data_IF_732689482406
#
_entry.id   IF_732689482406
#
_cell.length_a   1.000
_cell.length_b   1.000
_cell.length_c   1.000
_cell.angle_alpha   90.00
_cell.angle_beta   90.00
_cell.angle_gamma   90.00
#
_symmetry.space_group_name_H-M   'P 1'
#
loop_
_entity.id
_entity.type
_entity.pdbx_description
1 polymer ?
#
# COMPACT_ATOMS: atom_id res chain seq x y z
N UNK A 1 39.23 -60.01 -4.58
CA UNK A 1 37.85 -58.94 -4.49
C UNK A 1 38.54 -57.67 -4.93
N UNK A 2 37.73 -57.94 -6.08
CA UNK A 2 37.49 -56.31 -6.94
C UNK A 2 36.58 -55.42 -6.41
N UNK A 3 36.92 -54.45 -5.91
CA UNK A 3 36.30 -53.05 -4.94
C UNK A 3 35.76 -52.38 -6.35
N UNK A 4 34.28 -52.19 -6.55
CA UNK A 4 33.57 -51.55 -7.49
C UNK A 4 33.80 -49.80 -6.55
N UNK A 5 34.59 -49.27 -7.09
CA UNK A 5 34.05 -47.48 -6.88
C UNK A 5 33.53 -47.14 -7.61
N UNK A 6 31.55 -46.67 -7.11
CA UNK A 6 31.31 -46.11 -7.87
C UNK A 6 31.10 -44.04 -7.55
N UNK A 7 31.07 -44.01 -9.06
CA UNK A 7 31.68 -42.29 -8.74
C UNK A 7 29.96 -41.72 -8.92
N UNK A 8 29.65 -41.21 -8.46
CA UNK A 8 28.37 -39.93 -8.23
C UNK A 8 28.64 -38.58 -9.06
N UNK A 9 28.50 -38.98 -10.18
CA UNK A 9 28.26 -37.44 -10.83
C UNK A 9 26.79 -36.58 -10.41
N UNK A 10 27.35 -35.72 -9.19
CA UNK A 10 26.16 -34.40 -9.14
C UNK A 10 26.87 -33.00 -10.05
N UNK A 11 25.59 -33.20 -11.36
CA UNK A 11 25.43 -32.49 -11.93
C UNK A 11 24.30 -31.49 -11.18
N UNK A 12 25.35 -30.02 -11.12
CA UNK A 12 24.82 -28.69 -10.36
C UNK A 12 24.28 -28.00 -11.96
N UNK A 13 22.81 -28.30 -11.68
CA UNK A 13 22.30 -27.21 -12.93
C UNK A 13 22.31 -26.03 -12.34
N UNK A 14 23.05 -25.71 -12.51
CA UNK A 14 22.97 -23.98 -12.09
C UNK A 14 22.41 -23.48 -13.11
N UNK A 15 20.92 -23.01 -12.60
CA UNK A 15 19.77 -21.88 -13.37
C UNK A 15 20.39 -20.50 -13.39
N UNK A 16 20.54 -20.15 -14.92
CA UNK A 16 20.59 -18.45 -14.59
C UNK A 16 19.38 -17.95 -14.69
N UNK A 17 19.12 -17.22 -13.76
CA UNK A 17 18.06 -16.76 -13.48
C UNK A 17 18.21 -15.55 -14.40
N UNK A 18 18.24 -15.61 -15.30
CA UNK A 18 17.96 -13.81 -16.37
C UNK A 18 16.73 -13.09 -15.70
N UNK A 19 17.13 -11.71 -15.96
CA UNK A 19 16.34 -11.01 -15.28
C UNK A 19 15.23 -11.34 -16.65
N UNK A 20 13.93 -10.82 -16.23
CA UNK A 20 12.72 -11.18 -17.01
C UNK A 20 12.12 -9.53 -17.32
N UNK A 21 12.21 -9.03 -18.60
CA UNK A 21 11.43 -8.21 -18.45
C UNK A 21 9.76 -7.64 -18.68
N UNK A 22 9.92 -7.04 -17.39
CA UNK A 22 7.99 -7.22 -17.33
C UNK A 22 7.36 -5.87 -17.66
N UNK A 23 6.10 -5.44 -17.17
CA UNK A 23 5.71 -4.27 -17.34
C UNK A 23 4.49 -4.58 -16.26
N UNK A 24 4.56 -3.17 -15.22
CA UNK A 24 4.17 -3.18 -14.15
C UNK A 24 2.73 -1.73 -13.73
N UNK A 25 2.00 -1.96 -13.64
CA UNK A 25 1.03 -0.87 -13.24
C UNK A 25 1.28 -0.73 -11.66
N UNK A 26 1.97 0.36 -11.31
CA UNK A 26 2.14 0.51 -9.88
C UNK A 26 0.75 0.83 -8.78
N UNK A 27 0.83 -0.07 -7.49
CA UNK A 27 -0.35 0.56 -6.69
C UNK A 27 -0.02 1.92 -5.94
N UNK A 28 -0.90 2.67 -5.89
CA UNK A 28 -0.72 4.29 -5.91
C UNK A 28 -1.97 4.31 -4.62
N UNK A 29 -1.99 5.44 -3.47
CA UNK A 29 -2.60 5.76 -2.87
C UNK A 29 -2.97 7.38 -2.94
N UNK A 30 -4.38 8.00 -2.59
CA UNK A 30 -4.27 9.03 -2.63
C UNK A 30 -5.39 9.00 -1.73
N UNK A 31 -5.42 10.75 -1.67
CA UNK A 31 -6.49 11.03 -0.13
C UNK A 31 -7.77 10.93 -1.03
N UNK A 32 -9.29 11.06 0.08
CA UNK A 32 -10.37 11.19 -0.78
C UNK A 32 -10.47 12.48 -1.92
N UNK A 33 -11.55 12.47 -2.60
CA UNK A 33 -11.20 13.84 -3.12
C UNK A 33 -10.06 14.17 -4.39
N UNK A 34 -9.15 12.71 -4.68
CA UNK A 34 -8.37 13.43 -5.57
C UNK A 34 -8.86 14.18 -7.27
N UNK A 35 -8.44 15.37 -7.36
CA UNK A 35 -8.73 15.45 -9.12
C UNK A 35 -7.73 14.70 -10.04
N UNK A 36 -6.90 14.21 -9.89
CA UNK A 36 -5.21 13.94 -10.41
C UNK A 36 -4.64 12.77 -10.22
N UNK A 37 -4.98 11.56 -10.10
CA UNK A 37 -4.52 10.34 -9.49
C UNK A 37 -3.68 9.55 -11.01
N UNK A 38 -2.54 9.60 -10.05
CA UNK A 38 -0.88 9.10 -11.58
C UNK A 38 -1.36 7.92 -10.90
N UNK A 39 -1.11 6.62 -12.05
CA UNK A 39 -0.67 5.50 -11.54
C UNK A 39 0.48 5.32 -12.75
N UNK A 40 1.36 4.81 -12.27
CA UNK A 40 2.90 4.61 -13.41
C UNK A 40 2.61 3.57 -14.12
N UNK A 41 3.32 3.09 -15.34
CA UNK A 41 3.56 1.83 -15.97
C UNK A 41 5.11 1.91 -16.01
N UNK A 42 5.67 0.93 -15.37
CA UNK A 42 6.87 0.84 -14.84
C UNK A 42 7.33 -0.32 -15.89
N UNK A 43 8.49 -0.26 -16.19
CA UNK A 43 9.05 -1.03 -17.41
C UNK A 43 10.10 -1.90 -16.30
N UNK A 44 10.60 -2.99 -16.49
CA UNK A 44 11.72 -3.60 -15.92
C UNK A 44 12.53 -4.09 -17.12
N UNK A 45 13.33 -3.83 -17.80
CA UNK A 45 14.10 -3.95 -19.21
C UNK A 45 15.45 -3.91 -19.02
N UNK A 46 16.02 -5.39 -18.82
CA UNK A 46 17.24 -6.27 -18.29
C UNK A 46 17.82 -6.15 -19.43
N UNK A 47 17.45 -5.72 -20.94
CA UNK A 47 18.63 -6.20 -21.82
C UNK A 47 18.05 -5.41 -23.23
N UNK A 48 16.59 -5.12 -23.39
CA UNK A 48 16.07 -4.93 -24.89
C UNK A 48 15.90 -3.55 -24.80
N UNK A 49 16.11 -2.87 -26.69
CA UNK A 49 15.58 -1.79 -26.83
C UNK A 49 14.18 -1.60 -27.38
N UNK A 50 13.51 -1.27 -26.70
CA UNK A 50 12.05 -1.39 -26.45
C UNK A 50 11.62 -0.19 -27.82
N UNK A 51 10.72 -0.38 -28.68
CA UNK A 51 10.06 0.47 -29.41
C UNK A 51 8.78 0.37 -29.76
N UNK A 52 8.02 -0.14 -28.69
CA UNK A 52 6.54 0.15 -28.96
C UNK A 52 6.03 -0.85 -27.34
N UNK A 53 5.11 -0.26 -26.60
CA UNK A 53 3.95 -1.33 -25.74
C UNK A 53 2.44 -0.97 -26.09
N UNK A 54 1.64 -2.27 -26.02
CA UNK A 54 0.42 -2.45 -25.89
C UNK A 54 0.02 -2.87 -24.70
N UNK A 55 -1.32 -2.86 -24.03
CA UNK A 55 -1.69 -3.45 -23.39
C UNK A 55 -3.08 -3.32 -23.33
N UNK A 56 -4.57 -3.93 -22.76
CA UNK A 56 -5.29 -3.57 -22.77
C UNK A 56 -5.55 -3.20 -20.79
N UNK A 57 -5.92 -2.46 -20.26
CA UNK A 57 -6.53 -2.33 -18.95
C UNK A 57 -8.18 -2.08 -18.50
N UNK A 58 -8.43 -3.20 -17.88
CA UNK A 58 -9.57 -2.81 -17.40
C UNK A 58 -9.77 -2.52 -15.99
N UNK A 59 -10.98 -1.66 -15.62
CA UNK A 59 -11.16 -1.16 -14.57
C UNK A 59 -12.42 -0.82 -14.36
N UNK A 60 -13.03 -0.73 -13.35
CA UNK A 60 -14.36 -0.54 -12.97
C UNK A 60 -14.83 1.21 -13.44
N UNK A 61 -15.60 0.98 -14.74
CA UNK A 61 -15.98 2.68 -15.18
C UNK A 61 -17.23 3.06 -14.34
N UNK A 62 -18.02 1.90 -13.23
CA UNK A 62 -18.69 2.92 -12.56
C UNK A 62 -18.17 3.51 -11.35
N UNK A 63 -16.87 2.92 -10.87
CA UNK A 63 -15.81 3.74 -9.86
C UNK A 63 -15.17 5.16 -10.42
N UNK A 64 -14.19 4.63 -11.26
CA UNK A 64 -13.43 5.92 -11.83
C UNK A 64 -13.12 5.05 -13.67
N UNK A 65 -12.65 6.19 -14.05
CA UNK A 65 -12.52 6.44 -15.52
C UNK A 65 -11.03 7.08 -15.60
N UNK A 66 -10.34 6.48 -16.77
CA UNK A 66 -8.83 6.76 -17.13
C UNK A 66 -9.12 8.45 -17.88
N UNK A 67 -8.85 9.99 -17.90
CA UNK A 67 -9.14 10.66 -18.92
C UNK A 67 -7.58 11.00 -19.50
N UNK A 68 -6.53 10.78 -18.96
CA UNK A 68 -5.42 11.10 -19.82
C UNK A 68 -4.31 9.85 -19.66
N UNK A 69 -3.18 10.01 -20.33
CA UNK A 69 -1.79 9.00 -20.60
C UNK A 69 -1.09 10.15 -20.97
N UNK A 70 0.31 9.83 -20.29
CA UNK A 70 1.40 10.79 -20.59
C UNK A 70 2.48 9.75 -20.66
N UNK A 71 3.59 9.84 -21.84
CA UNK A 71 4.36 9.20 -21.88
C UNK A 71 5.97 10.14 -20.99
N UNK A 72 6.36 9.37 -20.30
CA UNK A 72 7.43 9.85 -19.29
C UNK A 72 8.71 8.79 -19.15
N UNK A 73 9.80 9.64 -18.53
CA UNK A 73 10.63 9.05 -18.20
C UNK A 73 11.60 8.52 -19.19
N UNK A 74 12.46 7.21 -19.10
CA UNK A 74 12.64 6.19 -20.70
C UNK A 74 11.96 6.06 -21.69
N UNK A 75 10.74 6.62 -21.46
CA UNK A 75 9.84 6.70 -22.70
C UNK A 75 9.29 8.33 -23.51
N UNK A 76 10.49 9.09 -22.59
CA UNK A 76 9.95 10.79 -23.06
C UNK A 76 10.37 10.60 -24.87
N UNK A 77 8.91 11.20 -25.31
CA UNK A 77 9.25 11.13 -26.79
C UNK A 77 8.67 9.89 -27.70
N UNK A 78 8.31 9.47 -26.83
CA UNK A 78 6.79 8.50 -27.36
C UNK A 78 5.68 9.18 -27.96
N UNK A 79 4.93 8.78 -28.42
CA UNK A 79 3.38 8.84 -28.57
C UNK A 79 3.09 7.70 -27.21
N UNK A 80 2.07 8.68 -26.50
CA UNK A 80 1.07 7.87 -26.09
C UNK A 80 -0.53 7.68 -26.49
N UNK A 81 -1.23 6.43 -26.40
CA UNK A 81 -2.46 6.90 -27.34
C UNK A 81 -3.26 6.09 -26.11
N UNK A 82 -4.86 6.26 -26.03
CA UNK A 82 -5.40 5.12 -25.51
C UNK A 82 -7.31 5.50 -25.95
N UNK A 83 -7.27 4.53 -25.97
CA UNK A 83 -8.88 4.12 -26.82
C UNK A 83 -9.68 3.21 -25.59
N UNK A 84 -10.56 3.39 -25.38
CA UNK A 84 -12.12 2.76 -24.98
C UNK A 84 -12.61 1.42 -26.07
N UNK A 85 -12.38 0.11 -25.33
CA UNK A 85 -12.81 -1.00 -26.12
C UNK A 85 -14.21 -1.17 -26.33
N UNK A 86 -15.01 -1.54 -26.81
CA UNK A 86 -16.49 -2.52 -26.60
C UNK A 86 -16.63 -3.37 -25.65
N UNK A 87 -15.61 -3.90 -24.91
CA UNK A 87 -15.24 -4.19 -23.96
C UNK A 87 -15.72 -3.45 -22.52
N UNK A 88 -15.62 -2.39 -23.15
CA UNK A 88 -15.08 -1.38 -21.35
C UNK A 88 -13.68 -1.52 -21.74
N UNK A 89 -12.77 -2.07 -21.56
CA UNK A 89 -11.54 -1.89 -21.38
C UNK A 89 -10.82 -1.29 -21.76
N UNK A 90 -9.54 -0.36 -21.78
CA UNK A 90 -8.79 0.70 -22.67
C UNK A 90 -7.85 0.27 -23.19
N UNK A 91 -7.36 -0.28 -24.18
CA UNK A 91 -6.50 -0.67 -25.19
C UNK A 91 -5.85 1.03 -24.77
N UNK A 92 -4.14 0.91 -24.50
CA UNK A 92 -2.87 1.79 -24.14
C UNK A 92 -1.79 1.14 -24.96
N UNK A 93 -1.60 2.41 -25.90
CA UNK A 93 0.09 2.14 -26.85
C UNK A 93 0.58 3.26 -25.82
N UNK A 94 2.09 3.06 -26.39
CA UNK A 94 2.95 3.64 -26.30
C UNK A 94 4.10 3.30 -27.38
N UNK A 95 4.07 4.19 -28.10
CA UNK A 95 4.66 3.49 -29.89
C UNK A 95 5.82 5.02 -30.32
N UNK A 96 6.95 4.44 -30.79
CA UNK A 96 7.62 6.02 -31.10
C UNK A 96 7.67 5.85 -32.68
N UNK A 97 6.78 6.92 -33.07
CA UNK A 97 6.39 7.07 -34.30
C UNK A 97 8.12 7.72 -35.30
N UNK A 98 8.61 6.74 -36.01
CA UNK A 98 9.64 6.63 -37.04
C UNK A 98 11.44 6.42 -36.53
N UNK A 99 11.19 5.65 -35.54
CA UNK A 99 12.17 4.63 -34.45
C UNK A 99 12.98 5.76 -34.15
N UNK A 100 13.28 6.93 -34.13
CA UNK A 100 14.23 7.71 -33.36
C UNK A 100 14.43 7.48 -32.18
N UNK A 101 13.78 7.05 -31.15
CA UNK A 101 14.20 6.16 -30.09
C UNK A 101 13.40 5.02 -29.53
N UNK A 102 14.50 4.38 -28.27
CA UNK A 102 14.01 3.29 -27.90
C UNK A 102 13.68 3.79 -26.45
N UNK A 103 13.26 2.84 -25.32
CA UNK A 103 13.42 2.79 -23.99
C UNK A 103 14.59 1.65 -23.63
N UNK A 104 15.73 2.50 -23.05
CA UNK A 104 16.57 1.27 -22.99
C UNK A 104 16.22 0.68 -21.40
N UNK A 105 17.35 -0.48 -21.52
CA UNK A 105 17.75 -1.21 -20.70
C UNK A 105 17.46 -0.95 -19.18
N UNK A 106 16.81 -0.47 -18.50
CA UNK A 106 16.69 -0.30 -16.92
C UNK A 106 15.61 -0.57 -16.11
N UNK A 107 15.27 -0.48 -15.12
CA UNK A 107 13.75 -0.34 -14.88
C UNK A 107 13.47 1.11 -14.75
N UNK A 108 12.51 1.92 -15.41
CA UNK A 108 12.20 3.05 -15.30
C UNK A 108 10.34 3.14 -15.18
N UNK A 109 9.55 4.06 -15.20
CA UNK A 109 8.43 4.74 -15.42
C UNK A 109 8.28 5.13 -17.03
N UNK A 110 7.69 4.86 -17.94
CA UNK A 110 7.63 4.94 -19.04
C UNK A 110 6.34 6.10 -19.46
N UNK A 111 5.38 5.62 -18.49
CA UNK A 111 4.02 6.08 -18.85
C UNK A 111 3.01 6.90 -17.45
N UNK A 112 2.71 7.54 -17.44
CA UNK A 112 1.43 7.61 -16.20
C UNK A 112 0.06 7.81 -16.76
N UNK A 113 -0.63 6.73 -16.41
CA UNK A 113 -2.13 7.15 -16.22
C UNK A 113 -2.52 7.94 -15.55
N UNK A 114 -3.73 8.89 -15.73
CA UNK A 114 -4.76 9.84 -15.02
C UNK A 114 -6.10 9.82 -15.02
N UNK A 115 -6.34 9.34 -13.58
CA UNK A 115 -7.55 9.16 -13.44
C UNK A 115 -8.44 10.77 -12.54
N UNK A 116 -9.59 10.94 -12.52
CA UNK A 116 -10.38 11.97 -11.43
C UNK A 116 -11.20 11.23 -10.73
N UNK A 117 -10.58 11.16 -9.53
CA UNK A 117 -11.26 11.02 -8.08
C UNK A 117 -11.98 11.63 -7.68
N UNK A 118 -12.29 13.21 -7.90
CA UNK A 118 -12.56 14.03 -7.36
C UNK A 118 -14.24 14.06 -6.80
N UNK A 119 -14.59 12.87 -6.77
CA UNK A 119 -16.12 12.59 -6.74
C UNK A 119 -16.28 11.49 -5.41
N UNK A 120 -14.63 10.88 -5.33
CA UNK A 120 -14.72 9.81 -4.40
C UNK A 120 -14.34 9.91 -3.63
N UNK A 121 -15.27 9.89 -2.04
CA UNK A 121 -14.33 9.86 -0.99
C UNK A 121 -13.41 8.83 -0.29
N UNK A 122 -13.63 7.42 -0.85
CA UNK A 122 -12.99 6.31 -0.54
C UNK A 122 -13.35 5.08 -1.30
N UNK A 123 -12.51 4.40 -2.16
CA UNK A 123 -12.36 3.28 -3.09
C UNK A 123 -11.17 2.62 -2.78
N UNK A 124 -11.20 0.95 -3.28
CA UNK A 124 -9.76 0.19 -3.57
C UNK A 124 -10.57 -0.29 -4.87
N UNK A 125 -9.54 0.07 -5.77
CA UNK A 125 -9.47 -0.23 -7.20
C UNK A 125 -9.04 -1.05 -7.80
N UNK A 126 -9.18 -2.29 -8.24
CA UNK A 126 -8.17 -3.21 -9.10
C UNK A 126 -8.21 -2.63 -10.49
N UNK A 127 -6.64 -2.79 -10.84
CA UNK A 127 -6.55 -2.53 -12.06
C UNK A 127 -5.62 -3.69 -12.88
N UNK A 128 -6.36 -4.35 -13.65
CA UNK A 128 -6.39 -5.51 -14.26
C UNK A 128 -5.38 -5.43 -15.72
N UNK A 129 -4.24 -5.62 -15.92
CA UNK A 129 -3.35 -5.47 -17.02
C UNK A 129 -3.60 -7.11 -17.88
N UNK A 130 -3.77 -6.74 -19.31
CA UNK A 130 -3.85 -8.05 -20.36
C UNK A 130 -3.46 -7.68 -21.83
N UNK A 131 -3.74 -8.64 -22.49
CA UNK A 131 -3.45 -8.64 -23.94
C UNK A 131 -2.07 -7.59 -23.87
N UNK A 132 -1.06 -7.65 -23.43
CA UNK A 132 0.37 -7.27 -22.91
C UNK A 132 1.07 -7.84 -24.61
N UNK A 133 1.99 -6.58 -25.22
CA UNK A 133 2.85 -6.75 -26.26
C UNK A 133 3.83 -6.00 -25.97
N UNK A 134 4.80 -6.24 -26.11
CA UNK A 134 6.04 -5.57 -25.79
C UNK A 134 7.12 -5.34 -27.14
N UNK A 135 7.08 -4.46 -28.03
CA UNK A 135 7.95 -4.60 -29.56
C UNK A 135 9.58 -4.48 -29.36
N UNK A 136 10.43 -4.80 -30.23
CA UNK A 136 11.43 -4.04 -30.74
C UNK A 136 11.20 -3.18 -32.22
N UNK A 137 12.58 -2.71 -32.34
CA UNK A 137 12.31 -1.77 -33.91
C UNK A 137 11.77 -2.63 -35.29
N UNK A 138 11.98 -3.98 -34.70
CA UNK A 138 11.45 -4.30 -35.80
C UNK A 138 10.09 -4.77 -35.88
N UNK A 139 9.12 -4.49 -34.59
CA UNK A 139 8.15 -5.20 -34.54
C UNK A 139 7.52 -6.54 -33.95
N UNK A 140 9.08 -6.98 -33.65
CA UNK A 140 9.19 -8.53 -32.88
C UNK A 140 8.73 -8.33 -31.52
N UNK A 141 8.06 -9.06 -31.08
CA UNK A 141 7.35 -9.67 -29.46
C UNK A 141 8.82 -9.67 -28.90
N UNK A 142 8.70 -8.90 -27.77
CA UNK A 142 9.71 -9.26 -26.79
C UNK A 142 9.49 -9.98 -25.39
N UNK A 143 8.30 -10.77 -25.23
CA UNK A 143 7.56 -11.83 -24.51
C UNK A 143 7.98 -10.83 -22.88
N UNK A 144 6.98 -10.29 -22.93
CA UNK A 144 7.45 -9.44 -21.26
C UNK A 144 5.88 -10.42 -20.76
N UNK A 145 6.49 -10.39 -18.88
CA UNK A 145 5.01 -9.92 -18.53
C UNK A 145 4.65 -9.26 -17.70
N UNK A 146 3.30 -8.84 -17.20
CA UNK A 146 2.54 -7.99 -16.35
C UNK A 146 2.23 -8.43 -14.83
N UNK A 147 2.20 -7.61 -13.90
CA UNK A 147 1.47 -7.24 -12.52
C UNK A 147 0.14 -6.17 -12.82
N UNK A 148 -0.56 -6.61 -12.41
CA UNK A 148 -1.57 -5.57 -11.77
C UNK A 148 -1.60 -4.53 -10.84
N UNK A 149 -2.37 -3.58 -10.96
CA UNK A 149 -1.73 -2.26 -9.84
C UNK A 149 -3.23 -2.14 -9.12
N UNK A 150 -3.07 -1.47 -7.79
CA UNK A 150 -4.42 -0.84 -7.21
C UNK A 150 -3.90 0.19 -7.02
N UNK A 151 -5.39 1.07 -7.22
CA UNK A 151 -5.41 2.33 -6.55
C UNK A 151 -6.27 2.32 -5.16
N UNK A 152 -5.74 3.10 -4.43
CA UNK A 152 -6.33 3.13 -3.09
C UNK A 152 -6.78 4.48 -3.34
N UNK A 153 -7.75 4.81 -2.64
CA UNK A 153 -8.48 6.63 -2.59
C UNK A 153 -9.17 6.42 -1.07
N UNK A 154 -8.69 7.85 -0.34
CA UNK A 154 -9.00 7.14 0.94
C UNK A 154 -7.95 7.68 2.18
N UNK A 155 -8.51 7.23 3.14
CA UNK A 155 -7.40 7.37 4.33
C UNK A 155 -6.19 6.23 4.48
N UNK A 156 -5.70 5.76 4.44
CA UNK A 156 -4.76 4.53 4.95
C UNK A 156 -4.25 4.93 6.48
N UNK A 157 -5.01 4.31 7.26
CA UNK A 157 -4.63 4.43 8.62
C UNK A 157 -4.14 3.41 9.41
N UNK A 158 -3.09 3.49 10.27
CA UNK A 158 -2.70 2.45 10.32
C UNK A 158 -2.73 2.84 12.05
N UNK A 159 -2.92 1.95 13.38
CA UNK A 159 -2.51 2.17 14.17
C UNK A 159 -1.53 0.86 14.55
N UNK A 160 -0.36 1.79 15.73
CA UNK A 160 0.78 1.12 16.13
C UNK A 160 0.96 1.22 17.73
N UNK A 161 1.01 0.31 18.62
CA UNK A 161 1.46 0.46 20.30
C UNK A 161 2.74 0.63 20.33
N UNK A 162 3.45 1.16 21.53
CA UNK A 162 4.87 0.83 22.03
C UNK A 162 4.42 -0.23 22.71
N UNK A 163 5.93 -0.97 23.02
CA UNK A 163 5.91 -1.79 24.49
C UNK A 163 6.59 -1.36 25.51
N UNK A 164 6.24 -1.98 26.90
CA UNK A 164 6.75 -1.60 28.14
C UNK A 164 7.12 -2.68 28.65
N UNK A 165 7.55 -2.89 30.12
CA UNK A 165 7.66 -3.33 30.94
C UNK A 165 7.83 -3.07 32.34
N UNK A 166 7.26 -3.68 33.32
CA UNK A 166 7.47 -3.15 34.81
C UNK A 166 7.29 -4.57 35.45
N UNK A 167 7.78 -4.19 36.87
CA UNK A 167 7.15 -5.54 37.91
C UNK A 167 5.90 -5.02 38.47
N UNK A 168 5.34 -6.72 39.03
CA UNK A 168 3.97 -6.63 39.27
C UNK A 168 3.55 -5.52 40.78
N UNK A 169 2.47 -4.79 40.80
CA UNK A 169 2.21 -3.78 41.32
C UNK A 169 2.65 -2.66 40.92
N UNK A 170 3.19 -2.38 39.85
CA UNK A 170 3.86 -1.27 39.54
C UNK A 170 2.91 -0.66 37.95
N UNK A 171 3.09 0.57 37.66
CA UNK A 171 2.80 0.77 36.31
C UNK A 171 3.50 1.49 35.35
N UNK A 172 3.36 0.92 34.45
CA UNK A 172 3.41 0.67 32.99
C UNK A 172 2.57 1.70 31.89
N UNK A 173 3.71 1.76 30.93
CA UNK A 173 2.99 2.84 29.85
C UNK A 173 2.64 2.87 28.55
N UNK A 174 1.51 2.98 27.87
CA UNK A 174 2.09 2.75 26.33
C UNK A 174 1.82 3.55 25.84
N UNK A 175 2.10 3.95 24.23
CA UNK A 175 1.44 5.07 23.60
C UNK A 175 0.94 4.18 22.34
N UNK A 176 -0.22 4.53 21.34
CA UNK A 176 -0.70 4.49 21.02
C UNK A 176 -0.65 5.62 19.48
N UNK A 177 0.08 4.81 18.36
CA UNK A 177 0.86 5.95 17.46
C UNK A 177 -0.16 5.80 16.03
N UNK A 178 -0.67 6.80 15.33
CA UNK A 178 -1.26 6.15 14.32
C UNK A 178 -0.88 7.25 12.56
N UNK A 179 -0.16 5.78 12.33
CA UNK A 179 0.30 6.39 11.05
C UNK A 179 -0.91 6.46 9.99
N UNK A 180 -1.03 7.89 9.59
CA UNK A 180 -2.15 8.42 8.64
C UNK A 180 -1.92 9.52 7.29
N UNK A 181 -2.18 9.47 6.52
CA UNK A 181 -1.55 9.65 5.29
C UNK A 181 -2.79 11.45 4.99
N UNK A 182 -3.95 10.95 5.34
CA UNK A 182 -5.22 12.07 5.24
C UNK A 182 -5.32 12.69 6.97
N UNK A 183 -6.50 13.71 6.76
CA UNK A 183 -6.82 14.17 8.08
C UNK A 183 -8.08 13.41 8.41
N UNK A 184 -7.56 12.83 10.29
CA UNK A 184 -8.80 12.19 10.51
C UNK A 184 -9.72 13.01 11.95
N UNK A 185 -10.86 13.05 11.70
CA UNK A 185 -11.88 13.72 11.97
C UNK A 185 -12.41 12.87 13.77
N UNK A 186 -11.96 11.57 13.77
CA UNK A 186 -11.99 10.78 15.04
C UNK A 186 -11.52 9.25 14.84
N UNK A 187 -11.31 8.90 15.91
CA UNK A 187 -10.97 7.02 15.76
C UNK A 187 -11.42 6.56 16.99
N UNK A 188 -12.01 5.54 16.90
CA UNK A 188 -12.38 4.51 17.73
C UNK A 188 -11.76 3.17 17.84
N UNK A 189 -11.27 2.28 18.77
CA UNK A 189 -10.51 0.90 18.31
C UNK A 189 -11.23 0.70 20.03
N UNK A 190 -10.90 -0.98 20.11
CA UNK A 190 -10.83 -1.49 20.96
C UNK A 190 -9.15 -2.05 21.75
N UNK A 191 -8.87 -1.54 22.89
CA UNK A 191 -7.45 -2.02 23.31
C UNK A 191 -7.46 -3.23 24.69
N UNK A 192 -7.41 -4.52 23.72
CA UNK A 192 -7.41 -6.01 24.91
C UNK A 192 -6.29 -6.08 25.17
N UNK A 193 -6.25 -7.02 26.32
CA UNK A 193 -5.17 -7.85 26.54
C UNK A 193 -5.71 -8.96 27.15
N UNK A 194 -4.62 -10.66 26.86
CA UNK A 194 -4.35 -11.29 27.08
C UNK A 194 -3.18 -11.99 27.67
N UNK A 195 -3.33 -12.95 28.89
CA UNK A 195 -3.67 -13.00 29.38
C UNK A 195 -4.39 -11.56 30.53
N UNK A 196 -5.73 -11.71 30.83
CA UNK A 196 -6.14 -10.59 31.80
C UNK A 196 -5.42 -9.70 32.98
N UNK A 197 -4.25 -9.27 32.98
CA UNK A 197 -3.08 -9.08 33.87
C UNK A 197 -3.16 -7.63 34.47
N UNK A 198 -3.66 -6.75 33.39
CA UNK A 198 -3.56 -5.12 33.39
C UNK A 198 -4.57 -4.81 33.20
N UNK A 199 -4.74 -3.49 34.42
CA UNK A 199 -5.74 -2.73 34.37
C UNK A 199 -5.92 -1.39 34.10
N UNK A 200 -6.20 -0.78 32.87
CA UNK A 200 -6.07 0.51 32.44
C UNK A 200 -6.68 1.54 33.29
N UNK A 201 -5.71 2.66 33.84
CA UNK A 201 -5.72 3.17 35.03
C UNK A 201 -6.18 4.39 34.44
N UNK A 202 -5.41 4.97 33.38
CA UNK A 202 -5.73 6.58 32.64
C UNK A 202 -5.70 6.43 31.76
N UNK A 203 -5.97 7.19 30.57
CA UNK A 203 -5.88 7.53 29.08
C UNK A 203 -5.61 8.89 29.13
N UNK A 204 -4.80 9.46 28.28
CA UNK A 204 -4.53 11.26 28.04
C UNK A 204 -4.54 11.16 26.55
N UNK A 205 -4.41 12.32 25.85
CA UNK A 205 -4.43 12.91 24.71
C UNK A 205 -2.61 13.29 24.29
N UNK A 206 -2.32 13.13 22.80
CA UNK A 206 -0.98 12.94 23.14
C UNK A 206 -0.93 14.36 21.87
N UNK A 207 0.77 15.39 21.77
CA UNK A 207 0.76 16.44 21.42
C UNK A 207 -0.16 16.40 20.11
N UNK A 208 -0.37 15.47 19.25
CA UNK A 208 -1.21 15.51 17.71
C UNK A 208 -2.93 15.32 17.90
N UNK A 209 -3.18 15.13 19.05
CA UNK A 209 -4.92 14.59 19.75
C UNK A 209 -4.91 15.95 20.65
N UNK A 210 -4.19 17.14 20.92
CA UNK A 210 -4.69 18.17 21.94
C UNK A 210 -5.78 18.88 21.78
N UNK A 211 -6.80 18.48 22.62
CA UNK A 211 -7.89 19.43 22.76
C UNK A 211 -9.00 18.44 22.27
N UNK A 212 -8.55 16.93 22.10
CA UNK A 212 -9.56 16.02 21.67
C UNK A 212 -10.02 15.54 23.01
N UNK A 213 -11.43 15.14 22.71
CA UNK A 213 -12.07 14.56 24.03
C UNK A 213 -11.74 12.58 23.96
N UNK A 214 -11.55 11.77 25.13
CA UNK A 214 -11.40 10.54 25.36
C UNK A 214 -13.01 9.89 26.12
N UNK A 215 -13.67 9.21 25.35
CA UNK A 215 -14.37 8.56 25.77
C UNK A 215 -14.55 7.33 26.02
N UNK A 216 -14.48 6.59 27.02
CA UNK A 216 -14.06 5.13 27.35
C UNK A 216 -15.35 3.92 27.64
N UNK A 217 -15.19 2.35 27.20
CA UNK A 217 -16.59 1.90 27.54
C UNK A 217 -15.75 0.25 27.41
N UNK A 218 -16.77 -0.19 29.26
CA UNK A 218 -16.07 -1.61 29.08
C UNK A 218 -16.36 -2.61 28.24
N UNK A 219 -15.88 -3.62 27.28
CA UNK A 219 -15.88 -4.53 26.52
C UNK A 219 -16.07 -5.79 27.01
N UNK A 220 -15.79 -6.75 28.10
CA UNK A 220 -15.54 -7.31 28.69
C UNK A 220 -13.79 -7.82 28.95
N UNK A 221 -13.22 -8.08 27.31
CA UNK A 221 -11.69 -8.62 27.47
C UNK A 221 -10.76 -7.24 26.82
N UNK A 222 -11.60 -5.86 27.98
CA UNK A 222 -10.68 -4.89 27.47
C UNK A 222 -11.57 -3.18 27.52
N UNK A 223 -10.96 -2.46 26.56
CA UNK A 223 -11.82 -1.42 26.64
C UNK A 223 -11.67 -0.59 25.30
N UNK A 224 -13.06 -0.28 25.17
CA UNK A 224 -13.15 0.42 24.13
C UNK A 224 -12.83 1.90 23.76
N UNK A 225 -11.76 2.32 23.13
CA UNK A 225 -11.70 4.33 23.53
C UNK A 225 -12.15 4.90 22.02
N UNK A 226 -12.82 5.89 22.44
CA UNK A 226 -13.78 6.67 21.45
C UNK A 226 -12.58 8.15 21.54
N UNK A 227 -11.54 8.48 20.67
CA UNK A 227 -10.99 9.76 20.42
C UNK A 227 -11.66 10.44 19.48
N UNK A 228 -12.33 11.75 19.63
CA UNK A 228 -12.71 12.71 18.73
C UNK A 228 -13.12 14.17 19.24
N UNK A 229 -13.06 15.44 18.47
CA UNK A 229 -13.22 16.26 18.61
C UNK A 229 -14.51 17.38 18.83
N UNK A 230 -14.93 18.06 19.60
CA UNK A 230 -15.75 18.69 19.80
C UNK A 230 -15.92 19.87 19.26
N UNK A 231 -14.56 20.12 18.20
CA UNK A 231 -14.05 22.00 17.93
C UNK A 231 -13.97 21.51 16.72
N UNK A 232 -14.16 20.62 16.46
CA UNK A 232 -13.75 20.46 14.77
C UNK A 232 -12.34 20.28 14.79
N UNK A 233 -11.20 19.57 15.38
CA UNK A 233 -9.87 19.70 15.45
C UNK A 233 -9.64 18.29 14.38
N UNK A 234 -9.03 18.39 14.02
CA UNK A 234 -8.58 17.02 13.22
C UNK A 234 -7.30 16.57 13.37
N UNK A 235 -6.82 15.37 13.22
CA UNK A 235 -5.66 14.97 13.35
C UNK A 235 -5.31 14.66 12.05
N UNK A 236 -3.89 15.78 12.13
CA UNK A 236 -2.87 15.74 11.05
C UNK A 236 -2.45 14.93 10.68
N UNK A 237 -2.39 14.66 9.31
CA UNK A 237 -1.09 13.65 8.37
C UNK A 237 -0.05 13.32 9.79
N UNK A 238 0.50 12.06 9.94
CA UNK A 238 1.72 11.91 10.51
C UNK A 238 1.73 10.26 11.01
N UNK A 239 2.60 10.06 11.86
CA UNK A 239 3.24 8.56 12.60
C UNK A 239 3.48 8.76 13.73
N UNK A 240 3.31 9.81 14.50
CA UNK A 240 3.62 10.19 15.79
C UNK A 240 2.37 9.81 16.73
N UNK A 241 2.28 9.93 18.29
CA UNK A 241 1.54 9.40 19.35
C UNK A 241 -0.28 10.19 18.63
N UNK A 242 -1.38 9.56 19.27
CA UNK A 242 -2.29 9.81 19.54
C UNK A 242 -2.61 9.91 20.68
N UNK A 243 -2.71 8.80 21.34
CA UNK A 243 -2.57 8.51 23.41
C UNK A 243 -1.27 8.13 23.94
N UNK A 244 -2.05 8.50 24.82
CA UNK A 244 -1.25 7.57 26.00
C UNK A 244 -1.72 6.70 27.02
N UNK A 245 -1.33 5.45 27.41
CA UNK A 245 -2.09 4.19 28.05
C UNK A 245 -1.76 4.01 29.45
N UNK A 246 -1.95 4.74 30.52
CA UNK A 246 -1.36 3.97 31.80
C UNK A 246 -2.11 2.62 32.14
N UNK A 247 -1.17 1.90 32.58
CA UNK A 247 -2.30 0.42 33.55
C UNK A 247 -1.12 -0.16 34.24
N UNK A 248 -2.07 -0.40 35.59
CA UNK A 248 -1.16 -1.46 36.61
C UNK A 248 -1.00 -2.78 36.29
N UNK A 249 -0.29 -3.38 36.62
CA UNK A 249 0.47 -4.79 36.53
C UNK A 249 -0.48 -5.47 37.54
N UNK A 250 -0.90 -6.67 37.73
CA UNK A 250 -1.59 -7.46 38.28
C UNK A 250 -0.84 -8.05 39.33
N UNK A 251 -0.96 -8.42 40.70
CA UNK A 251 -0.01 -9.51 41.33
C UNK A 251 0.43 -10.72 40.58
N UNK A 252 -1.06 -11.29 40.12
CA UNK A 252 -0.80 -12.57 39.30
C UNK A 252 0.10 -12.49 37.90
N UNK A 253 0.17 -11.72 37.05
CA UNK A 253 1.52 -11.56 36.15
C UNK A 253 2.91 -11.75 36.58
N UNK A 254 3.26 -12.56 37.17
CA UNK A 254 3.97 -12.70 37.90
C UNK A 254 5.34 -13.53 37.32
N UNK A 255 6.02 -12.39 36.16
CA UNK A 255 7.03 -13.45 35.21
C UNK A 255 6.45 -13.66 33.82
N UNK A 256 5.04 -13.44 33.92
CA UNK A 256 4.27 -13.49 32.33
C UNK A 256 4.62 -12.33 31.55
N UNK A 257 4.36 -12.76 30.60
CA UNK A 257 4.10 -11.68 28.85
C UNK A 257 2.79 -11.76 28.75
N UNK A 258 2.27 -10.02 28.94
CA UNK A 258 0.94 -9.77 28.35
C UNK A 258 0.74 -9.41 26.86
N UNK A 259 -0.05 -9.64 26.28
CA UNK A 259 -0.41 -9.52 24.38
C UNK A 259 -1.20 -8.31 25.24
N UNK A 260 -1.04 -6.81 24.52
CA UNK A 260 -1.60 -5.83 24.26
C UNK A 260 -2.18 -5.62 22.94
N UNK A 261 -3.29 -5.88 22.38
CA UNK A 261 -3.70 -5.50 20.73
C UNK A 261 -5.02 -4.74 20.36
N UNK A 262 -4.73 -4.45 19.48
CA UNK A 262 -6.19 -3.26 18.86
C UNK A 262 -6.75 -4.32 17.78
N UNK A 263 -8.07 -3.80 18.67
CA UNK A 263 -9.20 -4.29 17.76
C UNK A 263 -9.85 -3.72 17.16
N UNK A 264 -11.10 -4.14 16.16
CA UNK A 264 -12.45 -2.85 16.27
C UNK A 264 -12.04 -1.73 15.71
N UNK A 265 -11.19 -1.12 15.01
CA UNK A 265 -10.31 -0.02 14.30
C UNK A 265 -11.30 0.63 13.65
N UNK A 266 -12.26 1.91 13.83
CA UNK A 266 -13.18 2.30 13.19
C UNK A 266 -12.61 3.96 12.94
N UNK A 267 -12.29 4.96 11.84
CA UNK A 267 -12.16 6.00 11.49
C UNK A 267 -12.90 6.47 10.90
N UNK A 268 -12.97 8.02 10.95
CA UNK A 268 -14.08 8.86 10.69
C UNK A 268 -12.93 10.25 9.48
N UNK A 269 -13.36 10.55 8.95
CA UNK A 269 -12.77 11.79 7.97
C UNK A 269 -13.14 13.21 8.76
N UNK A 270 -12.51 14.21 8.53
CA UNK A 270 -12.91 15.58 9.07
C UNK A 270 -14.23 16.40 8.11
#
# INVERSE_FOLDING_TARGET
MFSKKILFYVTFLIGILHAQLTVDLETVSFPGYASDIKVPVIVNNPNNSISGLQFDMVVDPSIISPFSINAVGGAAGFSAEMNQLSSGAYRILLFNAGNAYSIPANSDTVMTIHFDGSDIASAVIDLEMSELIVTDSSGSDLGASSSNGIVSIGFVVGLTMSSDSGDVSEMAELQVSMDNDGTVGGVQFDLLNEPDYITIDSIWTADRTTGFTISTTDVGSGTRILLYSTTNNNIAPGIEPILNVRFSINDDAYGDDVLIYINEVTVSDS
#
